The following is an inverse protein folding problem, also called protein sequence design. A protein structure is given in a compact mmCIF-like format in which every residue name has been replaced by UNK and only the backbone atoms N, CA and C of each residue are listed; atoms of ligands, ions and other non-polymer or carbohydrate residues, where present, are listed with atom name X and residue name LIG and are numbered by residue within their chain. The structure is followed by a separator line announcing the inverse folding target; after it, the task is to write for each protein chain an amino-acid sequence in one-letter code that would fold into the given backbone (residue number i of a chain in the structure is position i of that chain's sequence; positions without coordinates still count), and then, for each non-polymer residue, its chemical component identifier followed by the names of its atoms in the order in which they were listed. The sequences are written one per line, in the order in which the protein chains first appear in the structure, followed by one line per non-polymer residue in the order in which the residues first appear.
data_IF_632752140667
#
_entry.id   IF_632752140667
#
_cell.length_a   1.000
_cell.length_b   1.000
_cell.length_c   1.000
_cell.angle_alpha   90.00
_cell.angle_beta   90.00
_cell.angle_gamma   90.00
#
_symmetry.space_group_name_H-M   'P 1'
#
loop_
_entity.id
_entity.type
_entity.pdbx_description
1 polymer ?
#
# COMPACT_ATOMS: atom_id res chain seq x y z
N UNK A 1 12.37 -6.19 -9.59
CA UNK A 1 13.26 -5.44 -8.77
C UNK A 1 14.07 -6.30 -8.15
N UNK A 2 15.58 -6.46 -8.53
CA UNK A 2 16.48 -6.86 -7.42
C UNK A 2 16.18 -7.44 -6.16
N UNK A 3 17.20 -8.48 -5.29
CA UNK A 3 16.79 -8.71 -4.26
C UNK A 3 18.35 -7.93 -3.53
N UNK A 4 19.43 -7.70 -4.20
CA UNK A 4 20.03 -6.58 -3.81
C UNK A 4 19.60 -5.43 -3.37
N UNK A 5 20.29 -5.05 -1.96
CA UNK A 5 19.95 -3.52 -1.97
C UNK A 5 18.31 -2.96 -1.32
N UNK A 6 17.66 -4.24 -0.96
CA UNK A 6 16.25 -4.31 -0.20
C UNK A 6 16.20 -4.89 0.79
N UNK A 7 16.83 -4.19 2.22
CA UNK A 7 17.15 -4.77 3.89
C UNK A 7 15.38 -5.31 4.28
N UNK A 8 14.45 -4.88 3.45
CA UNK A 8 13.06 -5.20 4.01
C UNK A 8 12.54 -6.57 3.81
N UNK A 9 13.40 -7.43 2.36
CA UNK A 9 12.80 -8.15 1.80
C UNK A 9 12.34 -9.60 3.28
N UNK A 10 13.39 -9.56 4.10
CA UNK A 10 13.34 -10.54 5.06
C UNK A 10 12.00 -10.36 6.13
N UNK A 11 11.88 -9.53 6.40
CA UNK A 11 10.14 -8.75 7.20
C UNK A 11 9.06 -9.17 6.41
N UNK A 12 9.58 -9.30 4.54
CA UNK A 12 8.34 -9.29 4.18
C UNK A 12 8.11 -10.95 3.98
N UNK A 13 8.92 -11.59 3.52
CA UNK A 13 8.74 -13.03 3.80
C UNK A 13 8.36 -13.84 5.02
N UNK A 14 8.87 -13.75 5.95
CA UNK A 14 8.43 -13.54 7.78
C UNK A 14 6.74 -13.08 7.79
N UNK A 15 6.11 -11.49 6.91
CA UNK A 15 4.95 -11.94 7.02
C UNK A 15 4.21 -11.91 6.18
N UNK A 16 4.39 -12.83 4.78
CA UNK A 16 3.72 -14.11 4.28
C UNK A 16 3.91 -15.26 4.74
N UNK A 17 4.90 -15.74 5.35
CA UNK A 17 4.77 -16.70 5.75
C UNK A 17 3.48 -16.76 7.23
N UNK A 18 3.74 -15.74 8.13
CA UNK A 18 2.49 -15.20 9.14
C UNK A 18 1.12 -15.40 8.39
N UNK A 19 0.99 -15.09 7.23
CA UNK A 19 -0.44 -14.88 6.79
C UNK A 19 -0.99 -15.98 6.62
N UNK A 20 -0.28 -17.21 6.44
CA UNK A 20 -0.80 -18.60 6.32
C UNK A 20 -1.59 -18.83 7.53
N UNK A 21 -0.75 -18.38 8.61
CA UNK A 21 -1.82 -18.89 9.96
C UNK A 21 -3.05 -18.10 10.00
N UNK A 22 -3.11 -16.86 9.40
CA UNK A 22 -4.36 -16.63 9.80
C UNK A 22 -5.69 -16.41 8.60
N UNK A 23 -5.36 -16.88 7.41
CA UNK A 23 -5.98 -16.94 6.48
C UNK A 23 -6.06 -18.45 5.83
N UNK A 24 -7.82 -18.79 5.66
CA UNK A 24 -8.06 -19.95 5.38
C UNK A 24 -7.80 -19.97 3.72
N UNK A 25 -7.40 -21.46 3.32
CA UNK A 25 -7.56 -21.97 1.72
C UNK A 25 -5.94 -21.13 1.06
N UNK A 26 -5.16 -20.64 2.04
CA UNK A 26 -3.87 -19.99 1.79
C UNK A 26 -2.87 -21.09 1.58
N UNK A 27 -2.09 -21.26 0.27
CA UNK A 27 -1.03 -21.77 0.74
C UNK A 27 0.38 -20.36 0.26
N UNK A 28 1.87 -21.26 0.47
CA UNK A 28 2.75 -20.70 -0.33
C UNK A 28 3.64 -21.03 -0.89
N UNK A 29 4.38 -21.10 -1.95
CA UNK A 29 5.34 -21.66 -2.75
C UNK A 29 6.83 -20.55 -1.81
N UNK A 30 7.88 -21.79 -1.29
CA UNK A 30 8.77 -20.77 -0.76
C UNK A 30 9.52 -21.01 -1.76
N UNK A 31 10.86 -20.02 -2.38
CA UNK A 31 11.70 -19.90 -3.55
C UNK A 31 13.25 -19.47 -3.39
N UNK A 32 12.90 -19.31 -1.60
CA UNK A 32 14.01 -18.40 -1.40
C UNK A 32 15.77 -19.42 -1.92
N UNK A 33 15.69 -20.44 -2.06
CA UNK A 33 16.87 -21.22 -2.85
C UNK A 33 16.68 -21.53 -4.15
N UNK A 34 15.49 -20.59 -5.09
CA UNK A 34 16.21 -20.58 -6.62
C UNK A 34 16.10 -19.51 -6.83
N UNK A 35 15.86 -18.26 -5.47
CA UNK A 35 16.14 -17.03 -6.38
C UNK A 35 17.33 -16.50 -7.28
N UNK A 36 17.45 -15.06 -7.78
CA UNK A 36 18.62 -14.59 -8.23
C UNK A 36 18.41 -13.07 -7.38
N UNK A 37 20.11 -13.03 -7.30
CA UNK A 37 20.22 -11.99 -6.32
C UNK A 37 20.12 -10.47 -7.31
N UNK A 38 20.26 -10.43 -8.49
CA UNK A 38 19.58 -9.32 -9.13
C UNK A 38 18.53 -9.70 -10.54
N UNK A 39 17.81 -10.57 -10.21
CA UNK A 39 16.73 -11.15 -10.61
C UNK A 39 15.67 -11.17 -9.77
N UNK A 40 14.33 -11.26 -10.59
CA UNK A 40 12.77 -11.23 -9.50
C UNK A 40 12.21 -12.18 -10.06
N UNK A 41 12.59 -12.45 -11.17
CA UNK A 41 12.09 -13.98 -12.19
C UNK A 41 12.88 -14.95 -11.45
N UNK A 42 11.94 -15.97 -11.19
CA UNK A 42 13.07 -17.03 -10.94
C UNK A 42 13.33 -17.71 -11.99
N UNK A 43 14.21 -18.27 -12.24
CA UNK A 43 14.33 -18.96 -13.62
C UNK A 43 13.90 -20.44 -13.55
N UNK A 44 13.92 -21.05 -12.51
CA UNK A 44 13.45 -22.24 -12.34
C UNK A 44 11.48 -22.28 -11.55
N UNK A 45 11.24 -22.06 -12.82
CA UNK A 45 9.44 -21.84 -12.86
C UNK A 45 8.67 -23.32 -12.62
N UNK A 46 9.46 -24.08 -12.69
CA UNK A 46 8.79 -25.99 -12.68
C UNK A 46 8.48 -25.91 -11.19
N UNK A 47 10.24 -25.39 -10.43
CA UNK A 47 10.22 -25.70 -8.66
C UNK A 47 8.82 -25.18 -7.70
N UNK A 48 8.68 -24.18 -8.36
CA UNK A 48 7.36 -23.19 -7.98
C UNK A 48 6.24 -24.03 -8.00
N UNK A 49 6.19 -24.34 -8.96
CA UNK A 49 4.50 -24.64 -9.98
C UNK A 49 4.66 -26.15 -8.84
N UNK A 50 5.70 -26.75 -8.88
CA UNK A 50 5.29 -27.72 -8.15
C UNK A 50 5.26 -27.91 -6.76
N UNK A 51 6.26 -26.85 -6.00
CA UNK A 51 5.42 -26.68 -4.61
C UNK A 51 4.30 -26.10 -4.50
N UNK A 52 3.65 -25.39 -5.75
CA UNK A 52 2.29 -24.53 -5.29
C UNK A 52 0.99 -25.86 -5.63
N UNK A 53 1.36 -27.44 -6.27
CA UNK A 53 0.58 -28.53 -7.29
C UNK A 53 0.73 -28.83 -5.27
N UNK A 54 1.78 -29.19 -4.78
CA UNK A 54 1.64 -29.89 -3.78
C UNK A 54 0.76 -29.45 -2.81
N UNK A 55 0.64 -28.04 -2.14
CA UNK A 55 -0.37 -27.62 -1.45
C UNK A 55 -1.98 -27.72 -1.54
N UNK A 56 -2.12 -27.80 -3.02
CA UNK A 56 -3.33 -28.61 -3.05
C UNK A 56 -3.72 -29.84 -3.39
N UNK A 57 -2.49 -30.48 -3.50
CA UNK A 57 -2.44 -31.53 -3.27
C UNK A 57 -2.90 -32.51 -1.93
N UNK A 58 -1.97 -31.50 -0.87
CA UNK A 58 -2.15 -32.14 0.16
C UNK A 58 -3.29 -31.64 1.35
N UNK A 59 -4.28 -30.37 0.91
CA UNK A 59 -4.88 -29.88 1.29
C UNK A 59 -6.39 -29.94 1.00
N UNK A 60 -6.60 -29.44 -0.23
CA UNK A 60 -7.65 -29.40 -0.90
C UNK A 60 -8.49 -31.03 -1.60
N UNK A 61 -7.25 -31.98 -2.02
CA UNK A 61 -7.38 -33.02 -2.38
C UNK A 61 -6.96 -34.04 -1.27
N UNK A 62 -6.56 -33.56 -0.13
CA UNK A 62 -5.95 -34.74 1.02
C UNK A 62 -5.42 -35.93 0.91
N UNK A 63 -4.83 -35.82 -0.59
CA UNK A 63 -3.69 -37.21 -0.53
C UNK A 63 -2.85 -37.29 0.65
N UNK A 64 -2.58 -38.44 1.03
CA UNK A 64 -1.48 -38.82 1.94
C UNK A 64 -0.19 -38.54 1.92
N UNK A 65 -0.04 -38.95 0.63
CA UNK A 65 0.89 -39.20 0.07
C UNK A 65 1.98 -37.43 0.49
N UNK A 66 0.95 -36.62 -0.24
CA UNK A 66 1.05 -35.05 -0.14
C UNK A 66 1.07 -34.56 1.47
N UNK A 67 1.13 -35.44 2.28
CA UNK A 67 0.71 -34.93 3.87
C UNK A 67 1.74 -33.70 4.08
N UNK A 68 2.94 -34.11 3.74
CA UNK A 68 3.82 -32.72 3.92
C UNK A 68 3.70 -31.88 2.43
N UNK A 69 3.08 -30.97 2.29
CA UNK A 69 2.85 -30.33 1.54
C UNK A 69 3.55 -29.09 1.22
N UNK A 70 3.81 -28.12 2.40
CA UNK A 70 4.92 -27.14 2.76
C UNK A 70 6.40 -27.89 2.99
N UNK A 71 7.43 -26.80 2.71
CA UNK A 71 8.67 -26.81 3.51
C UNK A 71 8.49 -26.78 5.12
N UNK A 72 9.54 -26.69 5.95
CA UNK A 72 9.24 -26.49 7.58
C UNK A 72 8.53 -25.14 7.76
N UNK A 73 7.65 -25.12 8.44
CA UNK A 73 6.90 -24.31 8.83
C UNK A 73 7.54 -23.61 10.97
N UNK A 74 7.67 -22.99 11.08
CA UNK A 74 8.13 -22.53 12.57
C UNK A 74 6.66 -22.76 13.56
N UNK A 75 6.63 -23.63 14.52
CA UNK A 75 5.62 -24.49 15.18
C UNK A 75 5.78 -23.05 16.46
N UNK A 76 7.25 -23.84 17.29
CA UNK A 76 6.73 -22.92 18.70
C UNK A 76 8.63 -22.85 18.54
N UNK A 77 9.25 -22.16 19.37
CA UNK A 77 10.64 -21.63 19.79
C UNK A 77 10.34 -21.41 21.57
N UNK A 78 11.23 -22.62 22.52
CA UNK A 78 11.17 -22.42 23.54
C UNK A 78 12.88 -22.09 24.05
N UNK A 79 12.94 -21.54 25.10
CA UNK A 79 14.48 -21.23 25.84
C UNK A 79 14.31 -22.70 26.62
N UNK A 80 15.45 -23.13 26.45
CA UNK A 80 15.98 -24.71 27.17
C UNK A 80 17.86 -24.47 27.48
N UNK A 81 17.87 -23.75 28.57
CA UNK A 81 19.12 -23.02 29.22
C UNK A 81 19.51 -21.84 28.14
N UNK A 82 21.02 -22.62 27.40
CA UNK A 82 21.83 -21.36 26.77
C UNK A 82 21.62 -21.44 25.44
N UNK A 83 20.10 -21.81 24.67
CA UNK A 83 19.74 -22.46 23.54
C UNK A 83 18.39 -22.42 23.55
N UNK A 84 17.62 -21.96 21.97
CA UNK A 84 16.54 -21.71 21.70
C UNK A 84 16.57 -23.20 20.98
N UNK A 85 14.68 -24.10 21.46
CA UNK A 85 14.60 -25.27 20.90
C UNK A 85 13.29 -24.62 19.82
N UNK A 86 13.88 -24.89 18.34
CA UNK A 86 12.76 -24.69 17.73
C UNK A 86 11.95 -25.59 17.24
N UNK A 87 10.95 -25.96 17.00
CA UNK A 87 9.69 -27.19 16.36
C UNK A 87 9.46 -26.30 15.28
N UNK A 88 8.98 -27.30 14.36
CA UNK A 88 8.72 -27.23 12.69
C UNK A 88 7.29 -28.02 12.59
N UNK A 89 6.35 -27.62 11.80
CA UNK A 89 5.68 -28.17 11.34
C UNK A 89 6.08 -28.75 9.82
N UNK A 90 5.28 -29.02 9.02
CA UNK A 90 5.40 -29.46 7.46
C UNK A 90 6.67 -30.17 7.38
N UNK A 91 7.03 -31.34 8.17
CA UNK A 91 8.37 -31.60 8.45
C UNK A 91 8.88 -33.45 7.93
N UNK A 92 7.38 -33.92 7.44
CA UNK A 92 7.03 -35.10 6.75
C UNK A 92 7.68 -36.14 7.73
N UNK A 93 8.77 -36.79 7.12
CA UNK A 93 9.29 -37.82 8.22
C UNK A 93 10.60 -37.57 9.02
N UNK A 94 11.09 -36.42 8.88
CA UNK A 94 11.88 -35.13 9.04
C UNK A 94 12.52 -34.19 8.73
N UNK A 95 13.53 -33.12 9.49
CA UNK A 95 14.24 -31.96 9.05
C UNK A 95 15.14 -33.10 8.27
N UNK A 96 16.01 -32.21 7.54
CA UNK A 96 17.32 -32.73 6.36
C UNK A 96 17.74 -31.15 6.09
N UNK A 97 19.31 -31.58 5.70
CA UNK A 97 19.84 -30.53 5.05
C UNK A 97 20.63 -31.10 3.70
N UNK A 98 19.99 -29.79 2.46
CA UNK A 98 19.99 -29.91 1.45
C UNK A 98 21.84 -30.91 0.59
N UNK A 99 22.59 -30.03 1.61
CA UNK A 99 23.94 -30.54 1.80
C UNK A 99 24.32 -31.12 2.52
N UNK A 100 24.08 -32.20 3.48
CA UNK A 100 24.55 -32.81 4.44
C UNK A 100 25.65 -31.66 5.73
N UNK A 101 25.62 -30.23 5.32
CA UNK A 101 26.47 -30.03 6.53
C UNK A 101 25.18 -29.06 7.49
N UNK A 102 26.00 -28.74 8.83
CA UNK A 102 25.35 -28.10 9.58
C UNK A 102 24.03 -26.58 9.15
N UNK A 103 22.82 -27.30 9.65
CA UNK A 103 21.85 -25.66 9.00
C UNK A 103 22.33 -24.56 9.49
N UNK A 104 22.45 -23.68 8.78
CA UNK A 104 23.17 -22.24 8.38
C UNK A 104 22.31 -20.86 8.79
N UNK A 105 22.52 -19.97 8.48
CA UNK A 105 21.69 -18.65 8.56
C UNK A 105 20.90 -18.37 9.34
N UNK A 106 21.38 -18.61 11.02
CA UNK A 106 20.53 -18.81 12.27
C UNK A 106 21.23 -17.49 12.93
N UNK A 107 20.38 -16.87 13.40
CA UNK A 107 21.09 -15.87 14.60
C UNK A 107 19.77 -15.72 15.54
N UNK A 108 20.28 -15.47 16.71
CA UNK A 108 19.98 -14.87 18.15
C UNK A 108 20.22 -14.21 18.50
N UNK A 109 19.04 -13.64 19.64
CA UNK A 109 19.36 -12.21 20.54
C UNK A 109 18.84 -12.82 21.94
N UNK A 110 19.11 -11.83 23.26
CA UNK A 110 18.37 -11.99 24.16
C UNK A 110 17.17 -10.80 23.91
N UNK A 111 16.48 -10.76 24.74
CA UNK A 111 15.30 -9.82 25.28
C UNK A 111 15.31 -8.34 24.34
N UNK A 112 16.34 -7.34 24.87
CA UNK A 112 16.40 -6.29 23.75
C UNK A 112 17.88 -6.16 23.39
N UNK A 113 18.82 -7.42 23.00
CA UNK A 113 19.87 -7.91 22.27
C UNK A 113 20.06 -7.49 20.83
N UNK A 114 21.12 -7.06 20.01
CA UNK A 114 21.26 -7.15 18.75
C UNK A 114 21.16 -8.99 18.72
N UNK A 115 21.11 -9.14 17.68
CA UNK A 115 21.54 -10.39 16.84
C UNK A 115 22.74 -10.48 16.70
N UNK A 116 23.01 -12.33 16.81
CA UNK A 116 24.15 -12.24 16.49
C UNK A 116 24.55 -14.07 15.72
N UNK A 117 25.08 -14.03 15.14
CA UNK A 117 25.34 -15.88 14.10
C UNK A 117 25.16 -16.39 15.29
N UNK A 118 24.44 -17.73 14.91
CA UNK A 118 24.02 -18.74 15.85
C UNK A 118 24.71 -19.82 15.31
N UNK A 119 24.96 -21.03 15.89
CA UNK A 119 24.74 -22.54 15.86
C UNK A 119 23.79 -23.04 15.53
N UNK A 120 22.76 -23.90 14.64
CA UNK A 120 21.73 -24.74 14.90
C UNK A 120 22.22 -26.31 14.76
N UNK A 121 21.39 -26.95 15.42
CA UNK A 121 21.85 -27.97 15.09
C UNK A 121 20.33 -29.53 15.12
N UNK A 122 19.93 -29.98 14.04
CA UNK A 122 19.07 -31.11 13.89
C UNK A 122 19.17 -31.58 15.78
N UNK A 123 18.21 -31.89 16.23
CA UNK A 123 18.07 -32.60 17.72
C UNK A 123 16.88 -33.72 17.64
N UNK A 124 16.43 -33.60 16.78
CA UNK A 124 14.94 -34.59 16.63
C UNK A 124 14.23 -34.45 15.80
N UNK A 125 13.04 -35.36 15.28
CA UNK A 125 12.43 -35.55 13.92
C UNK A 125 12.05 -34.08 13.45
N UNK A 126 11.56 -33.09 14.40
CA UNK A 126 11.29 -31.65 14.02
C UNK A 126 11.84 -30.38 14.55
N UNK A 127 13.04 -30.80 14.97
CA UNK A 127 13.57 -29.51 16.20
C UNK A 127 14.78 -29.71 15.82
N UNK A 128 15.09 -28.31 16.13
CA UNK A 128 16.33 -27.90 15.88
C UNK A 128 16.77 -26.78 17.51
N UNK A 129 17.91 -27.14 17.96
CA UNK A 129 18.64 -26.07 19.23
C UNK A 129 19.18 -25.33 18.01
N UNK A 130 19.09 -24.22 18.58
CA UNK A 130 20.25 -22.80 18.40
C UNK A 130 20.45 -22.08 19.28
N UNK A 131 22.11 -22.03 19.04
CA UNK A 131 22.72 -21.11 20.32
C UNK A 131 24.10 -20.43 19.88
N UNK A 132 24.58 -19.19 20.54
CA UNK A 132 25.34 -18.60 19.92
C UNK A 132 26.44 -17.97 21.77
N UNK A 133 27.19 -18.30 21.28
CA UNK A 133 28.19 -17.99 22.62
C UNK A 133 28.46 -16.70 22.94
N UNK A 134 27.78 -15.90 22.20
CA UNK A 134 27.77 -14.48 22.38
C UNK A 134 25.83 -13.79 23.45
N UNK A 135 25.68 -14.92 23.59
CA UNK A 135 24.06 -15.01 24.01
C UNK A 135 23.86 -15.50 25.03
N UNK A 136 23.73 -15.74 25.98
CA UNK A 136 24.21 -16.99 27.25
C UNK A 136 22.31 -17.25 27.11
N UNK A 137 21.18 -16.10 27.16
CA UNK A 137 20.26 -16.32 27.48
C UNK A 137 19.42 -15.72 26.19
N UNK A 138 19.00 -16.79 25.05
CA UNK A 138 18.77 -16.08 23.71
C UNK A 138 17.24 -16.60 24.35
N UNK A 139 16.33 -15.68 23.49
CA UNK A 139 15.04 -15.45 23.77
C UNK A 139 14.03 -15.13 22.39
N UNK A 140 15.17 -14.27 21.51
CA UNK A 140 14.38 -14.67 19.72
C UNK A 140 16.01 -15.23 18.91
N UNK A 141 15.18 -15.91 17.88
CA UNK A 141 15.67 -16.50 16.55
C UNK A 141 15.21 -15.89 15.56
N UNK A 142 15.90 -16.01 14.36
CA UNK A 142 16.01 -15.83 13.26
C UNK A 142 16.38 -16.72 12.20
N UNK A 143 16.08 -16.72 11.27
CA UNK A 143 16.38 -17.78 9.96
C UNK A 143 16.33 -17.23 8.68
N UNK A 144 17.42 -17.04 7.95
CA UNK A 144 18.05 -16.63 6.49
C UNK A 144 17.04 -15.27 6.53
N UNK A 145 17.57 -14.46 7.31
CA UNK A 145 17.03 -13.38 7.59
C UNK A 145 18.18 -12.01 6.47
N UNK A 146 18.31 -12.09 5.66
CA UNK A 146 18.83 -11.83 4.53
C UNK A 146 17.99 -11.57 3.29
N UNK A 147 18.41 -10.33 2.47
CA UNK A 147 17.38 -10.55 0.96
C UNK A 147 18.14 -11.43 -0.16
N UNK A 148 19.09 -11.64 0.59
CA UNK A 148 19.51 -13.04 -0.51
C UNK A 148 21.15 -13.88 0.40
N UNK A 149 20.15 -14.58 1.10
CA UNK A 149 21.27 -15.51 1.60
C UNK A 149 22.57 -16.40 0.76
N UNK A 150 23.66 -15.65 1.07
CA UNK A 150 25.12 -16.49 0.67
C UNK A 150 25.66 -16.95 1.38
N UNK A 151 26.34 -18.52 2.02
CA UNK A 151 26.02 -18.94 0.60
C UNK A 151 24.42 -19.77 0.40
N UNK A 152 23.63 -20.75 -0.27
CA UNK A 152 22.28 -20.72 -0.24
C UNK A 152 21.73 -21.37 1.26
N UNK A 153 20.21 -20.66 1.45
CA UNK A 153 19.92 -21.89 2.42
C UNK A 153 20.08 -23.29 2.53
N UNK A 154 20.23 -24.20 3.48
CA UNK A 154 20.36 -25.45 3.71
C UNK A 154 19.28 -25.99 4.56
N UNK A 155 18.50 -25.69 5.03
CA UNK A 155 17.25 -26.53 5.98
C UNK A 155 16.18 -26.66 5.20
N UNK A 156 15.69 -27.99 5.13
CA UNK A 156 14.39 -28.32 4.09
C UNK A 156 13.72 -29.39 4.99
N UNK A 157 12.80 -30.04 4.08
CA UNK A 157 11.92 -31.29 5.19
C UNK A 157 12.38 -32.75 4.46
N UNK A 158 11.60 -33.74 4.78
CA UNK A 158 11.87 -35.25 4.05
C UNK A 158 11.70 -34.79 2.57
N UNK A 159 10.86 -34.00 2.44
CA UNK A 159 9.46 -34.05 0.82
C UNK A 159 10.89 -33.11 -0.14
N UNK A 160 12.05 -32.65 0.31
CA UNK A 160 13.40 -31.80 -0.25
C UNK A 160 12.08 -30.39 -0.33
N UNK A 161 11.82 -29.86 0.61
CA UNK A 161 10.81 -28.63 0.51
C UNK A 161 11.68 -27.44 1.43
N UNK A 162 12.14 -26.62 1.15
CA UNK A 162 12.69 -25.53 2.12
C UNK A 162 12.40 -24.81 3.01
N UNK A 163 12.92 -24.62 4.11
CA UNK A 163 12.01 -24.31 5.41
C UNK A 163 12.29 -22.25 4.69
N UNK A 164 10.80 -21.79 4.51
CA UNK A 164 10.51 -20.03 4.94
C UNK A 164 11.42 -19.42 5.95
N UNK A 165 12.17 -18.40 5.72
CA UNK A 165 12.77 -17.23 6.38
C UNK A 165 11.37 -17.33 7.62
N UNK A 166 11.86 -16.65 8.61
CA UNK A 166 11.02 -16.53 10.08
C UNK A 166 11.91 -15.77 11.08
N UNK A 167 11.28 -14.93 11.77
CA UNK A 167 11.84 -14.77 12.71
C UNK A 167 10.97 -15.29 14.45
N UNK A 168 11.08 -15.50 15.40
CA UNK A 168 10.20 -15.81 16.29
C UNK A 168 9.74 -14.90 17.35
N UNK A 169 10.13 -13.38 16.92
CA UNK A 169 9.85 -12.50 17.99
C UNK A 169 8.10 -12.50 17.25
N UNK A 170 7.41 -11.36 18.32
CA UNK A 170 5.50 -11.67 18.27
C UNK A 170 5.61 -10.15 16.89
N UNK A 171 4.82 -10.53 16.59
CA UNK A 171 4.17 -9.67 15.43
C UNK A 171 4.00 -8.20 16.06
N UNK A 172 3.93 -8.02 17.16
CA UNK A 172 3.64 -6.95 18.03
C UNK A 172 4.85 -5.77 17.85
N UNK A 173 6.23 -6.85 18.04
CA UNK A 173 7.60 -6.45 18.68
C UNK A 173 8.11 -6.58 17.21
N UNK A 174 7.65 -6.89 15.94
CA UNK A 174 7.90 -6.38 15.04
C UNK A 174 7.38 -5.27 14.15
N UNK A 175 6.59 -5.03 14.92
CA UNK A 175 5.79 -4.01 14.16
C UNK A 175 6.37 -2.74 14.86
N UNK A 176 6.14 -2.91 15.97
CA UNK A 176 6.85 -2.00 17.04
C UNK A 176 8.63 -1.32 16.86
N UNK A 177 9.23 -2.42 16.74
CA UNK A 177 10.47 -2.05 15.75
C UNK A 177 10.62 -1.51 14.23
N UNK A 178 9.89 -1.84 13.52
CA UNK A 178 9.06 -1.44 11.83
C UNK A 178 8.86 -0.35 12.44
N UNK A 179 8.11 0.16 12.74
CA UNK A 179 7.98 1.80 13.34
C UNK A 179 8.64 2.46 14.22
N UNK A 180 9.62 2.05 14.80
CA UNK A 180 10.78 2.36 15.36
C UNK A 180 12.10 3.10 14.40
N UNK A 181 12.06 1.88 13.37
CA UNK A 181 13.06 2.15 12.50
C UNK A 181 12.50 2.95 11.62
N UNK A 182 11.41 3.11 10.75
CA UNK A 182 11.02 4.22 10.09
C UNK A 182 10.91 5.62 10.59
N UNK A 183 10.63 5.68 12.23
CA UNK A 183 10.80 6.78 13.15
C UNK A 183 12.35 7.35 12.69
N UNK A 184 13.36 6.23 12.76
CA UNK A 184 14.46 6.54 13.10
C UNK A 184 15.19 7.01 11.20
N UNK A 185 14.82 6.25 10.31
CA UNK A 185 14.70 6.84 8.91
C UNK A 185 14.34 7.91 9.01
N UNK A 186 12.96 8.55 9.34
CA UNK A 186 12.53 9.08 8.89
C UNK A 186 13.20 10.49 10.12
N UNK A 187 14.15 10.35 11.29
CA UNK A 187 14.78 11.29 11.89
C UNK A 187 16.19 11.64 10.38
N UNK A 188 16.79 10.73 9.78
CA UNK A 188 17.62 11.01 8.56
C UNK A 188 17.21 11.21 7.73
N UNK A 189 16.14 11.32 7.23
CA UNK A 189 15.43 12.07 6.22
C UNK A 189 14.35 12.80 6.40
N UNK A 190 13.64 14.29 5.96
CA UNK A 190 12.08 14.81 6.20
C UNK A 190 11.05 13.72 5.82
N UNK A 191 10.64 13.37 6.64
CA UNK A 191 8.91 12.87 6.00
C UNK A 191 8.69 13.15 5.06
N UNK A 192 8.04 13.29 4.15
CA UNK A 192 7.57 13.96 2.94
C UNK A 192 6.08 14.78 3.13
N UNK A 193 5.71 16.11 2.85
CA UNK A 193 4.38 16.27 2.50
C UNK A 193 3.66 15.57 1.95
N UNK A 194 2.73 15.51 1.55
CA UNK A 194 1.19 14.77 0.91
C UNK A 194 0.31 15.85 0.53
N UNK A 195 0.31 16.32 -0.37
CA UNK A 195 -1.06 16.80 -1.05
C UNK A 195 -1.53 16.11 -2.32
N UNK A 196 -2.73 15.88 -1.56
CA UNK A 196 -4.21 15.08 -2.66
C UNK A 196 -5.03 16.60 -2.79
N UNK A 197 -4.55 16.90 -5.00
CA UNK A 197 -5.53 17.38 -5.23
C UNK A 197 -6.46 16.69 -5.75
N UNK A 198 -7.64 16.75 -6.27
CA UNK A 198 -8.90 16.33 -6.12
C UNK A 198 -9.53 17.25 -7.50
N UNK A 199 -10.18 17.09 -8.44
CA UNK A 199 -10.96 17.46 -8.84
C UNK A 199 -12.14 16.88 -9.49
N UNK A 200 -13.44 17.51 -9.38
CA UNK A 200 -14.63 17.06 -9.74
C UNK A 200 -15.19 16.17 -10.76
N UNK A 201 -15.78 14.86 -11.09
CA UNK A 201 -16.40 14.78 -12.54
C UNK A 201 -16.24 15.17 -13.57
N UNK A 202 -14.17 15.32 -13.80
CA UNK A 202 -13.64 15.61 -15.13
C UNK A 202 -13.08 13.98 -15.18
N UNK A 203 -12.63 13.82 -17.00
CA UNK A 203 -12.47 12.81 -17.15
C UNK A 203 -10.58 13.14 -17.41
N UNK A 204 -10.48 12.56 -18.78
CA UNK A 204 -8.96 12.79 -19.07
C UNK A 204 -8.94 13.74 -20.33
N UNK A 205 -9.60 14.64 -19.99
CA UNK A 205 -9.15 15.93 -21.43
C UNK A 205 -9.20 17.16 -20.48
N UNK A 206 -7.65 16.49 -20.59
CA UNK A 206 -6.48 17.38 -20.01
C UNK A 206 -5.33 17.46 -21.05
N UNK A 207 -4.13 18.35 -21.24
CA UNK A 207 -3.44 18.11 -22.48
C UNK A 207 -2.01 16.86 -22.11
N UNK A 208 -1.78 16.82 -20.90
CA UNK A 208 -1.14 15.73 -20.44
C UNK A 208 -1.75 14.42 -20.84
N UNK A 209 -2.99 14.00 -20.92
CA UNK A 209 -3.59 13.27 -21.92
C UNK A 209 -4.08 12.85 -22.96
N UNK A 210 -3.12 13.75 -23.87
CA UNK A 210 -3.22 14.47 -25.48
C UNK A 210 -4.44 14.80 -25.76
N UNK A 211 -5.61 15.43 -25.12
CA UNK A 211 -6.18 16.41 -25.18
C UNK A 211 -5.78 17.33 -26.07
N UNK A 212 -6.90 17.18 -27.36
CA UNK A 212 -6.15 18.37 -28.63
C UNK A 212 -7.17 19.98 -28.41
N UNK A 213 -8.09 20.00 -27.87
CA UNK A 213 -9.07 21.48 -27.52
C UNK A 213 -7.99 22.23 -26.51
N UNK A 214 -7.90 21.22 -25.60
CA UNK A 214 -7.58 22.90 -24.28
C UNK A 214 -5.17 22.39 -24.04
N UNK A 215 -5.42 23.63 -23.34
CA UNK A 215 -3.98 23.25 -22.70
C UNK A 215 -4.12 23.41 -21.29
N UNK A 216 -3.64 22.92 -20.12
CA UNK A 216 -3.38 22.92 -19.24
C UNK A 216 -2.20 22.84 -18.35
N UNK A 217 -1.48 24.01 -18.56
CA UNK A 217 -0.01 23.89 -18.29
C UNK A 217 0.34 23.66 -16.70
N UNK A 218 -0.44 24.02 -16.44
CA UNK A 218 -0.04 23.88 -14.69
C UNK A 218 -0.01 21.89 -14.45
N UNK A 219 -0.93 21.56 -14.96
CA UNK A 219 -1.36 20.53 -14.11
C UNK A 219 -0.04 19.35 -15.41
N UNK A 220 -0.38 19.92 -16.71
CA UNK A 220 1.32 19.59 -17.47
C UNK A 220 2.51 19.27 -16.82
N UNK A 221 3.24 20.66 -16.21
CA UNK A 221 4.24 20.79 -15.35
C UNK A 221 3.90 19.62 -14.18
N UNK A 222 3.31 19.32 -13.76
CA UNK A 222 2.54 18.38 -12.71
C UNK A 222 3.16 17.00 -13.12
N UNK A 223 2.47 16.69 -13.96
CA UNK A 223 2.68 15.37 -14.70
C UNK A 223 3.39 14.99 -15.29
N UNK A 224 4.58 16.05 -15.63
CA UNK A 224 6.09 16.41 -16.16
C UNK A 224 7.02 15.74 -15.50
N UNK A 225 7.28 16.63 -13.96
CA UNK A 225 7.67 16.07 -12.72
C UNK A 225 7.28 15.08 -11.82
N UNK A 226 6.22 13.95 -12.30
CA UNK A 226 5.45 13.10 -11.73
C UNK A 226 5.50 11.55 -12.11
N UNK A 227 4.68 10.78 -12.13
CA UNK A 227 4.21 9.54 -12.97
C UNK A 227 2.82 9.55 -13.09
N UNK A 228 2.65 9.86 -14.93
CA UNK A 228 1.03 9.92 -15.39
C UNK A 228 0.59 8.44 -15.28
N UNK A 229 -0.61 8.65 -15.25
CA UNK A 229 -1.14 6.82 -15.06
C UNK A 229 -2.27 7.07 -16.04
N UNK A 230 -1.77 6.13 -17.05
CA UNK A 230 -2.51 6.92 -18.44
C UNK A 230 -4.36 5.72 -18.27
N UNK A 231 -4.22 4.63 -17.51
CA UNK A 231 -5.01 3.59 -17.10
C UNK A 231 -5.26 3.51 -15.46
N UNK A 232 -5.87 4.72 -15.15
CA UNK A 232 -6.85 4.72 -13.67
C UNK A 232 -7.88 4.62 -13.53
N UNK A 233 -8.49 3.72 -12.56
CA UNK A 233 -10.29 3.90 -12.83
C UNK A 233 -10.31 4.24 -11.30
N UNK A 234 -11.37 5.29 -11.33
CA UNK A 234 -12.20 4.80 -9.48
C UNK A 234 -12.90 3.23 -9.53
N UNK A 235 -13.55 3.42 -8.33
CA UNK A 235 -14.02 2.03 -7.70
C UNK A 235 -15.88 1.92 -7.88
N UNK A 236 -15.94 3.30 -8.23
CA UNK A 236 -17.14 3.07 -8.68
C UNK A 236 -17.08 4.97 -8.91
N UNK A 237 -18.04 4.94 -10.00
CA UNK A 237 -18.51 6.10 -10.52
C UNK A 237 -19.55 6.75 -9.71
N UNK A 238 -19.50 7.70 -8.98
CA UNK A 238 -20.61 8.29 -7.95
C UNK A 238 -19.47 8.89 -6.84
N UNK A 239 -20.32 10.32 -6.35
CA UNK A 239 -18.97 10.88 -5.63
C UNK A 239 -18.43 10.36 -4.03
N UNK A 240 -19.79 10.26 -3.88
CA UNK A 240 -19.58 9.19 -2.21
C UNK A 240 -18.77 8.56 -2.45
N UNK A 241 -19.04 7.50 -2.90
CA UNK A 241 -18.84 5.82 -3.13
C UNK A 241 -16.99 6.22 -3.64
N UNK A 242 -17.03 6.95 -4.32
CA UNK A 242 -15.59 6.92 -4.60
C UNK A 242 -14.67 7.86 -4.05
N UNK A 243 -15.36 8.56 -2.91
CA UNK A 243 -14.61 9.25 -2.06
C UNK A 243 -14.21 8.56 -0.43
N UNK A 244 -15.31 7.60 0.00
CA UNK A 244 -15.28 6.27 0.84
C UNK A 244 -13.84 5.88 0.67
N UNK A 245 -13.86 5.28 -0.98
CA UNK A 245 -12.40 4.48 -0.91
C UNK A 245 -11.12 5.49 -1.08
N UNK A 246 -11.10 6.60 -1.17
CA UNK A 246 -9.89 7.43 -1.07
C UNK A 246 -9.66 7.54 0.57
N UNK A 247 -11.01 8.03 1.34
CA UNK A 247 -10.11 7.90 2.47
C UNK A 247 -10.00 6.62 3.98
N UNK A 248 -11.00 5.34 2.61
CA UNK A 248 -10.76 4.42 4.13
C UNK A 248 -9.60 2.66 3.61
N UNK A 249 -9.41 2.94 1.76
CA UNK A 249 -8.56 2.11 0.64
C UNK A 249 -9.15 0.94 1.06
N UNK A 250 -10.47 1.18 1.10
CA UNK A 250 -11.38 -0.38 1.01
C UNK A 250 -12.83 0.48 -0.58
N UNK A 251 -13.28 -0.83 -0.87
CA UNK A 251 -14.36 -1.19 -1.99
C UNK A 251 -15.35 -0.16 -1.41
N UNK A 252 -15.97 0.44 -1.92
CA UNK A 252 -17.54 0.74 -1.19
C UNK A 252 -18.33 -0.52 -0.73
N UNK A 253 -18.62 -1.84 -1.38
CA UNK A 253 -19.05 -3.17 -0.92
C UNK A 253 -18.59 -3.13 0.42
N UNK A 254 -17.16 -2.59 0.67
CA UNK A 254 -16.61 -3.40 2.00
C UNK A 254 -16.72 -2.11 2.87
N UNK A 255 -16.56 -0.92 2.75
CA UNK A 255 -17.32 0.22 3.49
C UNK A 255 -18.58 0.55 3.84
N UNK A 256 -19.29 0.16 3.02
CA UNK A 256 -20.74 0.76 3.36
C UNK A 256 -20.76 1.49 2.51
N UNK A 257 -20.51 2.68 2.08
CA UNK A 257 -20.93 3.66 1.06
C UNK A 257 -21.28 3.48 0.07
N UNK A 258 -22.21 2.67 -0.30
CA UNK A 258 -22.62 2.10 -1.71
C UNK A 258 -23.61 3.27 -2.58
N UNK A 259 -23.76 4.43 -1.64
CA UNK A 259 -24.56 5.51 -2.52
C UNK A 259 -24.26 6.89 -2.14
N UNK A 260 -25.24 7.64 -3.02
CA UNK A 260 -24.61 9.20 -2.17
C UNK A 260 -25.03 9.30 -0.73
N UNK A 261 -24.28 10.22 -0.25
CA UNK A 261 -24.18 10.69 1.31
C UNK A 261 -26.21 11.42 1.46
N UNK A 262 -26.05 12.34 0.24
CA UNK A 262 -27.44 13.08 0.28
C UNK A 262 -28.68 12.13 -0.14
N UNK A 263 -28.36 10.58 -0.21
CA UNK A 263 -29.09 10.39 -0.26
C UNK A 263 -29.07 8.67 1.13
N UNK A 264 -28.51 9.46 2.11
CA UNK A 264 -28.69 9.05 3.48
C UNK A 264 -27.64 7.64 2.86
N UNK A 265 -26.97 7.06 2.06
CA UNK A 265 -25.92 6.31 1.94
C UNK A 265 -24.61 7.05 3.27
N UNK A 266 -24.41 5.96 3.53
CA UNK A 266 -22.83 5.51 4.57
C UNK A 266 -22.44 4.31 4.90
N UNK A 267 -21.17 4.74 6.07
CA UNK A 267 -20.69 2.93 6.08
C UNK A 267 -21.56 2.53 6.96
N UNK A 268 -21.43 0.91 7.29
CA UNK A 268 -21.97 0.02 7.86
C UNK A 268 -21.20 0.16 9.14
N UNK A 269 -20.20 0.94 9.73
CA UNK A 269 -19.57 0.67 10.90
C UNK A 269 -18.34 1.86 10.66
N UNK A 270 -17.53 1.97 11.74
CA UNK A 270 -16.42 2.86 11.68
C UNK A 270 -15.27 2.28 10.82
N UNK A 271 -14.63 2.94 10.39
CA UNK A 271 -13.15 2.55 9.42
C UNK A 271 -12.10 3.74 10.24
N UNK A 272 -10.67 2.79 10.72
CA UNK A 272 -9.58 4.01 9.94
C UNK A 272 -9.53 4.59 8.73
N UNK A 273 -9.23 6.26 8.81
CA UNK A 273 -9.10 6.79 7.52
C UNK A 273 -7.64 7.32 7.90
N UNK A 274 -7.56 7.34 5.85
CA UNK A 274 -6.20 7.41 5.91
C UNK A 274 -5.93 9.00 6.97
N UNK A 275 -6.79 10.05 6.86
CA UNK A 275 -6.74 11.27 8.23
C UNK A 275 -6.19 10.50 9.58
N UNK A 276 -7.29 9.80 9.93
CA UNK A 276 -7.12 9.30 11.28
C UNK A 276 -5.57 8.45 11.34
N UNK A 277 -5.24 7.40 10.36
CA UNK A 277 -4.19 7.09 10.37
C UNK A 277 -2.76 7.93 10.41
N UNK A 278 -2.68 9.40 9.33
CA UNK A 278 -1.77 10.21 9.15
C UNK A 278 -1.11 10.81 10.40
N UNK A 279 -2.84 11.63 11.07
CA UNK A 279 -2.63 12.06 12.34
C UNK A 279 -2.22 11.20 13.47
N UNK A 280 -2.32 9.85 13.62
CA UNK A 280 -1.47 8.94 14.91
C UNK A 280 -0.18 8.98 14.21
N UNK A 281 0.10 8.76 13.20
CA UNK A 281 1.67 8.73 12.87
C UNK A 281 1.97 10.85 12.66
N UNK A 282 1.57 11.30 13.30
CA UNK A 282 2.05 12.97 13.57
C UNK A 282 2.01 13.71 12.40
N UNK A 283 1.44 13.80 11.64
CA UNK A 283 1.10 14.76 10.59
C UNK A 283 0.13 15.49 10.89
N UNK A 284 0.16 17.02 10.76
CA UNK A 284 -0.69 17.75 10.36
C UNK A 284 -1.72 17.70 9.41
N UNK A 285 -3.23 17.66 9.83
CA UNK A 285 -4.38 17.34 8.82
C UNK A 285 -4.95 18.14 8.20
N UNK A 286 -5.19 18.85 7.00
CA UNK A 286 -5.52 20.10 6.45
C UNK A 286 -7.13 19.15 5.23
N UNK A 287 -8.20 19.73 4.94
CA UNK A 287 -9.05 19.12 4.24
C UNK A 287 -10.37 20.53 3.76
N UNK A 288 -9.75 20.59 2.62
CA UNK A 288 -10.39 21.90 1.57
C UNK A 288 -11.17 21.17 0.47
N UNK A 289 -12.49 22.08 0.58
CA UNK A 289 -13.94 21.69 -0.03
C UNK A 289 -14.65 20.45 0.69
N UNK A 290 -15.24 19.21 -0.32
CA UNK A 290 -16.10 18.52 0.22
C UNK A 290 -15.99 16.94 1.03
N UNK A 291 -15.85 16.98 1.77
CA UNK A 291 -15.64 15.26 2.39
C UNK A 291 -16.81 14.24 2.13
N UNK A 292 -18.10 14.78 1.77
CA UNK A 292 -19.18 13.73 1.20
C UNK A 292 -19.17 12.80 1.11
N UNK A 293 -19.07 12.18 2.50
CA UNK A 293 -19.37 10.63 3.03
C UNK A 293 -20.16 10.62 4.24
N UNK A 294 -20.91 9.59 4.44
CA UNK A 294 -21.27 9.59 6.02
C UNK A 294 -20.89 8.28 6.86
N UNK A 295 -20.68 8.51 7.83
CA UNK A 295 -20.42 10.05 8.77
C UNK A 295 -19.15 11.03 8.70
N UNK A 296 -19.72 11.83 8.51
CA UNK A 296 -18.45 12.74 7.52
C UNK A 296 -17.39 13.12 9.07
N UNK A 297 -18.12 12.83 10.83
CA UNK A 297 -17.49 12.86 11.55
C UNK A 297 -15.84 11.98 11.82
N UNK A 298 -16.17 10.87 10.98
CA UNK A 298 -14.88 9.72 10.77
C UNK A 298 -13.92 9.98 9.81
N UNK A 299 -14.00 11.12 8.90
CA UNK A 299 -12.94 11.58 8.45
C UNK A 299 -12.44 13.20 9.25
N UNK A 300 -13.51 13.86 9.67
CA UNK A 300 -13.33 15.26 10.11
C UNK A 300 -13.09 15.60 11.50
N UNK A 301 -13.09 14.53 12.16
CA UNK A 301 -13.00 14.37 13.62
C UNK A 301 -11.08 14.51 14.01
N UNK A 302 -10.48 14.20 12.83
CA UNK A 302 -9.08 14.21 12.12
C UNK A 302 -8.50 14.79 11.73
N UNK A 303 -8.80 16.12 11.68
CA UNK A 303 -8.56 17.38 10.24
C UNK A 303 -8.22 18.37 11.14
N UNK A 304 -7.35 19.17 11.31
CA UNK A 304 -6.62 20.22 11.96
C UNK A 304 -7.22 21.69 11.21
N UNK A 305 -7.63 21.40 10.40
CA UNK A 305 -7.69 22.68 9.46
C UNK A 305 -8.57 22.14 8.29
N UNK A 306 -9.98 22.98 8.58
CA UNK A 306 -11.40 22.60 7.62
C UNK A 306 -11.63 23.91 6.70
N UNK A 307 -12.04 23.91 5.79
CA UNK A 307 -12.41 25.04 5.12
C UNK A 307 -13.37 24.67 3.83
N UNK A 308 -14.04 25.43 3.34
CA UNK A 308 -15.56 25.29 2.29
C UNK A 308 -15.80 23.93 2.18
N UNK A 309 -16.55 23.30 3.63
CA UNK A 309 -17.18 22.68 3.63
C UNK A 309 -18.31 21.85 2.82
N UNK A 310 -19.53 22.86 2.38
CA UNK A 310 -20.41 22.39 1.66
C UNK A 310 -19.57 21.87 0.55
N UNK A 311 -20.31 21.68 -0.51
CA UNK A 311 -20.22 21.68 -2.08
C UNK A 311 -20.71 23.00 -2.70
N UNK A 312 -19.75 23.42 -3.35
CA UNK A 312 -19.53 24.73 -4.03
C UNK A 312 -20.08 24.68 -5.82
N UNK A 313 -21.15 24.18 -5.82
CA UNK A 313 -20.83 23.64 -7.18
C UNK A 313 -21.79 25.33 -8.06
N UNK A 314 -21.69 26.13 -7.20
CA UNK A 314 -21.80 27.60 -8.26
C UNK A 314 -20.12 28.35 -8.08
N UNK A 315 -19.02 27.40 -8.43
CA UNK A 315 -17.87 27.73 -7.98
C UNK A 315 -17.09 29.12 -7.50
N UNK A 316 -18.26 29.69 -6.67
CA UNK A 316 -18.05 30.77 -5.67
C UNK A 316 -16.30 30.47 -5.18
N UNK A 317 -15.41 31.71 -5.33
CA UNK A 317 -14.39 32.17 -4.82
C UNK A 317 -13.50 30.46 -4.62
N UNK A 318 -12.87 30.43 -6.34
CA UNK A 318 -12.37 29.04 -6.12
C UNK A 318 -10.98 29.34 -5.63
N UNK A 319 -10.59 30.37 -6.00
CA UNK A 319 -9.16 30.78 -5.80
C UNK A 319 -8.88 30.77 -4.11
N UNK A 320 -9.60 31.01 -3.02
CA UNK A 320 -9.99 30.85 -1.79
C UNK A 320 -9.04 29.21 -1.56
N UNK A 321 -9.52 28.63 -2.48
CA UNK A 321 -8.81 27.09 -2.12
C UNK A 321 -7.53 27.08 -2.06
N UNK A 322 -7.08 27.68 -2.65
CA UNK A 322 -5.29 27.21 -3.02
C UNK A 322 -4.71 28.56 -2.01
N UNK A 323 -5.23 29.54 -1.85
CA UNK A 323 -5.45 30.46 -0.71
C UNK A 323 -4.90 30.10 0.83
N UNK A 324 -6.31 29.16 0.91
CA UNK A 324 -6.09 28.49 1.98
C UNK A 324 -5.24 27.51 2.15
N UNK A 325 -5.11 26.64 1.29
CA UNK A 325 -3.86 26.14 1.14
C UNK A 325 -2.44 26.78 1.33
N UNK A 326 -2.24 27.91 0.99
CA UNK A 326 -1.25 28.53 1.09
C UNK A 326 -0.53 28.85 2.40
N UNK A 327 -1.94 29.46 3.40
CA UNK A 327 -1.93 29.71 4.58
C UNK A 327 -1.68 28.75 5.25
N UNK A 328 -2.02 27.20 5.22
CA UNK A 328 -1.76 25.89 6.05
C UNK A 328 -0.49 25.49 5.65
N UNK A 329 -0.05 25.83 4.74
CA UNK A 329 1.57 25.04 4.43
C UNK A 329 2.81 26.21 5.10
N UNK A 330 2.10 27.81 5.52
CA UNK A 330 3.12 28.72 6.10
C UNK A 330 2.66 28.49 7.36
N UNK A 331 1.80 28.00 8.11
CA UNK A 331 1.71 27.91 9.39
C UNK A 331 1.86 27.03 10.34
N UNK A 332 3.54 26.21 9.76
CA UNK A 332 4.34 25.24 10.20
C UNK A 332 5.15 24.72 9.70
N UNK A 333 5.78 23.96 10.31
CA UNK A 333 7.04 23.13 9.37
C UNK A 333 6.71 21.57 9.32
N UNK A 334 6.08 21.27 10.53
CA UNK A 334 5.67 19.44 10.85
C UNK A 334 5.23 18.92 9.35
N UNK A 335 5.36 18.44 9.31
CA UNK A 335 4.86 17.07 8.18
C UNK A 335 2.97 17.20 7.96
N UNK A 336 2.79 17.18 6.84
CA UNK A 336 1.02 17.46 6.47
C UNK A 336 0.80 16.68 5.30
N UNK A 337 -0.42 16.25 6.16
CA UNK A 337 -1.04 15.34 4.88
C UNK A 337 -2.89 16.72 4.55
N UNK A 338 -2.68 17.12 3.31
CA UNK A 338 -3.72 18.26 3.04
C UNK A 338 -4.23 17.32 1.31
N UNK A 339 -6.04 17.39 1.76
CA UNK A 339 -6.49 17.13 0.72
C UNK A 339 -7.15 18.64 0.13
N UNK A 340 -7.28 18.96 -1.64
CA UNK A 340 -7.95 20.11 -1.47
C UNK A 340 -8.80 19.67 -2.69
N UNK A 341 -9.98 19.79 -2.66
CA UNK A 341 -10.92 19.08 -3.61
C UNK A 341 -11.56 20.54 -4.25
N UNK A 342 -11.40 20.40 -5.58
CA UNK A 342 -11.70 21.43 -6.14
C UNK A 342 -13.02 21.10 -7.08
N UNK A 343 -14.00 22.18 -6.76
CA UNK A 343 -15.76 21.97 -7.54
C UNK A 343 -15.76 21.17 -8.79
N UNK A 344 -14.84 21.69 -9.82
CA UNK A 344 -14.64 21.92 -11.36
C UNK A 344 -14.37 20.30 -11.67
N UNK A 345 -14.96 20.08 -12.57
CA UNK A 345 -16.27 20.34 -13.49
C UNK A 345 -17.31 20.02 -13.08
N UNK A 346 -18.08 19.62 -11.66
CA UNK A 346 -19.05 19.44 -11.51
C UNK A 346 -19.98 20.43 -11.61
N UNK A 347 -21.24 19.55 -12.34
CA UNK A 347 -22.57 20.69 -12.82
C UNK A 347 -23.11 21.60 -11.35
N UNK A 348 -23.45 22.55 -12.06
CA UNK A 348 -23.76 23.23 -13.14
C UNK A 348 -22.09 23.90 -14.00
N UNK A 349 -22.11 23.37 -15.53
CA UNK A 349 -21.09 23.56 -16.32
C UNK A 349 -20.71 25.29 -17.14
N UNK A 350 -20.08 25.56 -16.28
CA UNK A 350 -19.82 27.56 -16.31
C UNK A 350 -18.39 27.89 -16.68
N UNK A 351 -18.51 28.67 -17.69
CA UNK A 351 -17.48 28.92 -18.58
C UNK A 351 -16.56 29.52 -17.76
N UNK A 352 -17.10 31.24 -17.38
CA UNK A 352 -16.12 31.87 -16.50
C UNK A 352 -16.82 31.95 -15.25
N UNK A 353 -15.77 32.03 -14.17
CA UNK A 353 -16.74 32.30 -12.87
C UNK A 353 -15.15 33.19 -12.15
N UNK A 354 -15.45 34.27 -11.63
CA UNK A 354 -14.80 34.87 -10.97
C UNK A 354 -13.54 35.67 -11.24
N UNK A 355 -13.46 35.99 -12.60
CA UNK A 355 -12.60 35.99 -14.08
C UNK A 355 -11.71 34.86 -13.89
N UNK A 356 -12.16 33.19 -13.69
CA UNK A 356 -11.20 31.89 -14.21
C UNK A 356 -12.22 31.18 -15.07
N UNK A 357 -11.58 30.71 -16.57
CA UNK A 357 -10.47 30.77 -16.30
C UNK A 357 -9.85 32.08 -17.62
N UNK A 358 -8.84 32.91 -17.48
CA UNK A 358 -8.86 33.97 -17.88
C UNK A 358 -9.07 33.97 -19.47
N UNK A 359 -8.99 33.22 -19.89
CA UNK A 359 -9.33 33.02 -21.50
C UNK A 359 -10.06 31.61 -21.48
N UNK A 360 -11.02 31.61 -21.97
CA UNK A 360 -11.86 30.83 -22.38
C UNK A 360 -11.63 29.82 -23.67
N UNK A 361 -11.89 28.29 -24.21
CA UNK A 361 -11.97 28.05 -24.94
C UNK A 361 -12.91 28.96 -26.27
N UNK A 362 -12.03 28.77 -27.50
CA UNK A 362 -12.77 29.22 -28.46
C UNK A 362 -13.51 28.05 -28.73
N UNK A 363 -14.87 28.63 -29.43
CA UNK A 363 -16.26 27.90 -29.78
C UNK A 363 -15.84 26.58 -30.95
N UNK A 364 -15.00 26.93 -31.77
CA UNK A 364 -14.47 26.78 -33.09
C UNK A 364 -13.41 24.97 -32.76
N UNK A 365 -13.09 25.59 -31.99
CA UNK A 365 -12.26 24.11 -31.44
C UNK A 365 -12.81 23.15 -30.55
N UNK A 366 -14.00 23.11 -30.38
CA UNK A 366 -14.68 21.98 -29.16
C UNK A 366 -14.79 21.15 -29.96
N UNK A 367 -14.75 20.13 -29.32
CA UNK A 367 -15.16 18.80 -29.82
C UNK A 367 -16.24 18.02 -28.53
N UNK A 368 -17.45 17.55 -28.94
CA UNK A 368 -17.86 16.39 -28.11
C UNK A 368 -17.23 14.97 -27.58
N UNK A 369 -17.11 14.62 -26.73
CA UNK A 369 -16.44 13.63 -26.33
C UNK A 369 -17.06 12.31 -26.96
N UNK A 370 -16.43 11.64 -27.38
CA UNK A 370 -16.18 10.20 -28.25
C UNK A 370 -17.92 9.33 -27.94
N UNK A 371 -18.22 9.40 -26.57
CA UNK A 371 -19.25 8.65 -26.30
C UNK A 371 -19.97 9.81 -25.74
N UNK A 372 -20.56 10.98 -26.32
CA UNK A 372 -21.38 11.91 -26.08
C UNK A 372 -22.42 11.49 -27.56
N UNK A 373 -23.55 11.16 -27.82
CA UNK A 373 -24.44 10.71 -28.91
C UNK A 373 -24.92 11.99 -29.38
N UNK A 374 -24.52 11.89 -30.68
CA UNK A 374 -25.30 13.22 -31.14
C UNK A 374 -24.66 14.92 -31.22
N UNK A 375 -24.84 15.38 -31.70
CA UNK A 375 -24.16 17.04 -32.01
C UNK A 375 -25.50 17.98 -32.19
N UNK A 376 -25.44 18.58 -31.15
CA UNK A 376 -26.23 20.21 -31.04
C UNK A 376 -25.74 21.48 -30.44
N UNK A 377 -25.76 22.73 -31.20
CA UNK A 377 -25.28 23.98 -30.52
C UNK A 377 -25.33 23.63 -29.05
N UNK A 378 -26.78 23.28 -28.07
CA UNK A 378 -26.38 23.36 -26.90
C UNK A 378 -25.42 22.51 -26.17
N UNK A 379 -25.49 21.44 -27.00
CA UNK A 379 -24.06 19.93 -26.70
C UNK A 379 -22.82 20.81 -26.63
N UNK A 380 -22.20 21.47 -27.77
CA UNK A 380 -21.52 21.98 -27.85
C UNK A 380 -20.80 23.19 -26.95
N UNK A 381 -22.22 24.21 -26.59
CA UNK A 381 -22.45 25.11 -25.18
C UNK A 381 -21.78 24.55 -24.24
N UNK A 382 -22.03 23.16 -23.92
CA UNK A 382 -21.87 22.43 -21.98
C UNK A 382 -20.54 22.03 -22.61
N UNK A 383 -20.14 21.39 -23.41
CA UNK A 383 -18.82 20.93 -23.64
C UNK A 383 -18.16 21.77 -23.54
N UNK A 384 -17.99 23.45 -24.32
CA UNK A 384 -17.36 24.37 -23.96
C UNK A 384 -16.68 24.68 -22.67
N UNK A 385 -18.07 24.53 -21.77
CA UNK A 385 -18.08 24.98 -20.17
C UNK A 385 -17.35 24.36 -19.91
N UNK A 386 -17.67 22.57 -19.98
CA UNK A 386 -16.70 21.41 -19.23
C UNK A 386 -14.80 22.36 -19.81
N UNK A 387 -14.52 21.85 -20.59
CA UNK A 387 -12.98 23.09 -20.93
C UNK A 387 -12.64 23.67 -20.09
N UNK A 388 -13.80 24.48 -20.37
CA UNK A 388 -13.58 25.96 -19.88
C UNK A 388 -13.66 25.86 -17.78
N UNK A 389 -14.19 25.00 -17.09
CA UNK A 389 -14.28 23.93 -15.59
C UNK A 389 -12.70 23.51 -16.10
N UNK A 390 -12.35 22.69 -16.74
CA UNK A 390 -10.71 22.40 -16.84
C UNK A 390 -9.61 23.46 -17.07
N UNK A 391 -10.05 24.64 -17.32
CA UNK A 391 -8.95 25.53 -17.89
C UNK A 391 -8.97 26.36 -16.25
N UNK A 392 -10.35 26.39 -15.40
CA UNK A 392 -10.31 26.90 -14.00
C UNK A 392 -9.53 26.24 -13.15
N UNK A 393 -9.89 24.27 -13.42
CA UNK A 393 -9.03 23.84 -12.02
C UNK A 393 -7.54 24.03 -12.54
N UNK A 394 -6.96 23.97 -13.79
CA UNK A 394 -5.85 24.40 -13.97
C UNK A 394 -5.13 25.28 -13.37
N UNK A 395 -5.62 26.39 -13.68
CA UNK A 395 -5.15 27.90 -12.89
C UNK A 395 -5.23 27.70 -11.14
N UNK A 396 -5.92 27.18 -11.16
CA UNK A 396 -6.17 27.10 -9.63
C UNK A 396 -4.84 25.75 -8.94
N UNK A 397 -5.05 24.85 -9.55
CA UNK A 397 -3.86 24.14 -9.66
C UNK A 397 -2.44 24.22 -9.55
N UNK A 398 -2.20 25.50 -10.56
CA UNK A 398 -1.01 26.72 -10.54
C UNK A 398 -0.68 27.43 -9.52
N UNK A 399 -1.67 28.21 -8.68
CA UNK A 399 -1.87 28.75 -7.45
C UNK A 399 -1.16 27.96 -6.32
#
# INVERSE_FOLDING_TARGET
LPALNRSEWPWFRDGQRRTLGQLKNLGMAVTIDTGHPSDVHPREKKAVGERLAKWALGTTYALKKHAAYSGPLLDVAEREGDSLVVSFNQVGSGLKTSDKKAPRHFEVSGEDGPFHPATAKIIGKNTLSISSPKVAEPTHARYAWSPYPEPPVNLFNSEGLPASPFSTESEETLFALQEKRLARDSKNGSRPNILLIVGEDHGCELSCYGDPVIKTPNIDALASQGVLFENGYVTQSVCSPSRSTIFTGLYPHQNGQLGLATHNYGWFKKWPTTYSLLKKAGYRTCLIGKTHVIPAEAVEAFVDFRSQKSSNFAKRNVSEYAENAGDFFRDGDEPFFMTVNYPDAHWPLQGQVGGLPETQVDPKRVKLMPYVGGETPRMLEVARNYYDCMLRLDACVGQ
#
